data_IF_714895570924
#
_entry.id   IF_714895570924
#
_cell.length_a   1.000
_cell.length_b   1.000
_cell.length_c   1.000
_cell.angle_alpha   90.00
_cell.angle_beta   90.00
_cell.angle_gamma   90.00
#
_symmetry.space_group_name_H-M   'P 1'
#
loop_
_entity.id
_entity.type
_entity.pdbx_description
1 polymer ?
#
# COMPACT_ATOMS: atom_id res chain seq x y z
N UNK A 1 16.74 -1.32 -12.49
CA UNK A 1 16.28 -0.60 -11.36
C UNK A 1 15.03 -1.11 -11.04
N UNK A 2 14.40 -1.92 -9.78
CA UNK A 2 13.21 -2.36 -9.76
C UNK A 2 12.22 -0.92 -9.15
N UNK A 3 11.42 -0.58 -10.19
CA UNK A 3 10.88 0.92 -9.91
C UNK A 3 9.25 0.13 -10.05
N UNK A 4 8.73 -0.89 -10.25
CA UNK A 4 7.31 -1.19 -10.67
C UNK A 4 6.40 -1.25 -8.92
N UNK A 5 5.27 -1.28 -9.04
CA UNK A 5 4.47 -1.59 -7.88
C UNK A 5 4.67 -2.92 -7.58
N UNK A 6 4.89 -3.84 -8.29
CA UNK A 6 4.92 -5.12 -8.13
C UNK A 6 6.38 -5.71 -7.19
N UNK A 7 7.48 -5.00 -7.67
CA UNK A 7 9.08 -4.96 -7.10
C UNK A 7 8.85 -4.23 -5.71
N UNK A 8 8.40 -3.11 -5.33
CA UNK A 8 7.91 -2.34 -4.26
C UNK A 8 7.07 -3.36 -3.59
N UNK A 9 5.98 -4.04 -3.35
CA UNK A 9 5.63 -4.89 -2.87
C UNK A 9 6.19 -6.15 -2.42
N UNK A 10 7.33 -6.38 -3.24
CA UNK A 10 8.09 -8.11 -2.94
C UNK A 10 8.92 -7.31 -2.26
N UNK A 11 9.81 -6.19 -2.56
CA UNK A 11 10.31 -5.53 -0.95
C UNK A 11 9.94 -5.28 0.25
N UNK A 12 8.84 -5.04 0.36
CA UNK A 12 7.70 -4.75 1.44
C UNK A 12 7.86 -2.96 1.89
N UNK A 13 8.15 -2.00 0.62
CA UNK A 13 8.44 -1.30 0.57
C UNK A 13 6.63 -0.39 0.82
N UNK A 14 5.55 -0.65 0.12
CA UNK A 14 4.34 -0.76 -0.01
C UNK A 14 3.56 -1.58 0.15
N UNK A 15 2.30 -1.20 0.79
CA UNK A 15 1.32 -2.36 1.67
C UNK A 15 0.67 -2.95 0.61
N UNK A 16 0.48 -2.56 -0.32
CA UNK A 16 -0.32 -3.18 -1.56
C UNK A 16 -0.51 -2.34 -2.67
N UNK A 17 -1.59 -2.66 -4.04
CA UNK A 17 -1.17 -2.43 -4.89
C UNK A 17 -3.18 -2.14 -5.50
N UNK A 18 -3.30 -0.68 -5.75
CA UNK A 18 -4.30 -0.24 -6.33
C UNK A 18 -4.54 -1.25 -7.86
N UNK A 19 -5.53 -2.16 -8.50
CA UNK A 19 -5.45 -2.80 -9.70
C UNK A 19 -5.81 -1.45 -10.46
N UNK A 20 -5.10 -1.25 -11.85
CA UNK A 20 -6.14 -0.80 -12.95
C UNK A 20 -6.60 -1.54 -13.62
N UNK A 21 -7.84 -0.61 -14.57
CA UNK A 21 -8.52 -1.67 -15.61
C UNK A 21 -7.58 -1.81 -16.57
N UNK A 22 -8.10 -2.83 -17.46
CA UNK A 22 -7.50 -3.21 -18.80
C UNK A 22 -7.08 -1.65 -19.72
N UNK A 23 -5.82 -1.12 -20.06
CA UNK A 23 -5.59 0.09 -20.65
C UNK A 23 -5.60 1.41 -19.60
N UNK A 24 -5.63 1.18 -18.55
CA UNK A 24 -4.41 2.29 -17.37
C UNK A 24 -5.87 2.54 -17.01
N UNK A 25 -5.46 3.26 -15.68
CA UNK A 25 -6.24 3.96 -14.61
C UNK A 25 -7.09 5.33 -15.29
N UNK A 26 -6.69 6.07 -16.40
CA UNK A 26 -7.18 7.18 -17.53
C UNK A 26 -8.63 6.46 -17.89
N UNK A 27 -8.72 5.33 -18.73
CA UNK A 27 -9.88 5.08 -19.47
C UNK A 27 -11.24 4.68 -18.54
N UNK A 28 -11.12 4.46 -16.84
CA UNK A 28 -12.19 4.17 -16.25
C UNK A 28 -11.45 4.68 -14.63
N UNK A 29 -11.61 6.22 -14.58
CA UNK A 29 -10.67 6.95 -13.49
C UNK A 29 -11.43 6.73 -12.25
N UNK A 30 -13.45 6.47 -12.82
CA UNK A 30 -13.93 6.68 -11.11
C UNK A 30 -13.94 5.52 -10.63
N UNK A 31 -13.55 4.22 -11.90
CA UNK A 31 -13.45 3.05 -10.99
C UNK A 31 -12.09 2.99 -10.28
N UNK A 32 -11.00 3.39 -10.47
CA UNK A 32 -9.82 3.70 -9.71
C UNK A 32 -9.58 4.53 -8.63
N UNK A 33 -10.37 5.89 -8.48
CA UNK A 33 -11.11 6.31 -7.35
C UNK A 33 -11.53 5.41 -6.27
N UNK A 34 -13.06 4.49 -6.45
CA UNK A 34 -13.85 3.98 -5.67
C UNK A 34 -13.04 3.28 -5.14
N UNK A 35 -12.03 2.40 -6.01
CA UNK A 35 -11.17 1.34 -5.45
C UNK A 35 -10.15 1.85 -4.32
N UNK A 36 -9.73 2.82 -4.99
CA UNK A 36 -8.59 4.01 -3.95
C UNK A 36 -9.02 4.02 -2.79
N UNK A 37 -10.32 4.15 -2.73
CA UNK A 37 -11.12 5.64 -1.72
C UNK A 37 -11.88 3.85 -0.55
N UNK A 38 -11.50 2.84 -1.28
CA UNK A 38 -12.21 1.67 -0.54
C UNK A 38 -10.58 0.72 0.22
N UNK A 39 -10.03 1.03 -0.57
CA UNK A 39 -8.00 0.19 -0.03
C UNK A 39 -8.34 1.46 1.08
N UNK A 40 -8.68 2.64 1.43
CA UNK A 40 -7.69 3.80 2.19
C UNK A 40 -8.49 3.51 3.58
N UNK A 41 -10.23 3.22 3.25
CA UNK A 41 -10.89 3.41 4.26
C UNK A 41 -10.99 1.77 4.89
N UNK A 42 -10.60 0.81 4.00
CA UNK A 42 -10.22 -0.57 4.86
C UNK A 42 -8.78 -0.53 5.76
N UNK A 43 -7.83 0.31 5.25
CA UNK A 43 -6.61 0.31 5.95
C UNK A 43 -6.79 1.30 7.28
N UNK A 44 -7.98 2.48 6.94
CA UNK A 44 -8.00 3.26 8.34
C UNK A 44 -8.56 2.12 9.37
N UNK A 45 -9.80 1.42 8.73
CA UNK A 45 -10.29 0.33 9.64
C UNK A 45 -9.24 -0.65 10.47
N UNK A 46 -8.51 -0.77 9.63
CA UNK A 46 -7.24 -2.11 10.08
C UNK A 46 -6.58 -1.23 11.61
N UNK A 47 -6.13 0.20 11.25
CA UNK A 47 -5.55 0.62 12.02
C UNK A 47 -6.44 0.65 13.10
N UNK A 48 -8.00 1.30 13.10
CA UNK A 48 -8.07 2.42 14.23
C UNK A 48 -8.48 0.78 15.22
N UNK A 49 -8.77 -0.53 14.45
CA UNK A 49 -8.71 -1.73 15.41
C UNK A 49 -7.49 -2.15 16.48
N UNK A 50 -6.56 -1.73 15.78
CA UNK A 50 -5.63 -1.87 16.29
C UNK A 50 -3.94 -0.76 17.51
N UNK A 51 -4.93 -2.04 18.72
CA UNK A 51 -4.43 -1.43 19.86
C UNK A 51 -2.36 -1.75 19.88
N UNK A 52 -1.90 -0.40 19.26
CA UNK A 52 -0.51 -0.88 19.16
C UNK A 52 0.47 0.41 18.87
N UNK A 53 1.04 0.56 19.27
CA UNK A 53 2.18 2.06 19.41
C UNK A 53 2.45 2.34 17.61
N UNK A 54 1.91 3.32 16.96
CA UNK A 54 2.13 3.18 15.64
C UNK A 54 3.61 3.64 15.35
N UNK A 55 3.95 4.76 16.21
CA UNK A 55 5.48 4.97 16.45
C UNK A 55 6.41 3.71 16.46
N UNK A 56 6.03 2.98 17.49
CA UNK A 56 6.89 1.64 17.43
C UNK A 56 6.97 0.75 15.96
N UNK A 57 5.02 0.77 15.52
CA UNK A 57 5.06 -0.09 14.48
C UNK A 57 5.81 0.51 13.82
N UNK A 58 5.40 1.87 12.79
CA UNK A 58 6.05 2.46 12.14
C UNK A 58 8.02 2.78 12.05
N UNK A 59 8.51 2.60 13.18
CA UNK A 59 9.56 2.30 13.30
C UNK A 59 10.64 1.21 13.01
N UNK A 60 9.87 -0.09 13.34
CA UNK A 60 9.86 -1.27 12.69
C UNK A 60 9.68 -1.66 11.46
N UNK A 61 8.86 -0.68 10.69
CA UNK A 61 8.67 -1.01 9.00
C UNK A 61 9.57 -0.24 8.21
N UNK A 62 10.14 1.20 8.86
CA UNK A 62 11.69 1.31 8.52
C UNK A 62 12.76 1.05 8.45
N UNK A 63 12.92 0.38 9.80
CA UNK A 63 14.22 -0.34 10.16
C UNK A 63 14.29 -1.80 8.95
N UNK A 64 13.06 -2.41 9.38
CA UNK A 64 13.11 -3.63 7.89
C UNK A 64 12.94 -3.41 6.75
N UNK A 65 12.65 -2.53 5.94
CA UNK A 65 13.24 -1.71 4.87
C UNK A 65 15.23 -2.14 4.79
N UNK A 66 15.13 -2.73 3.64
CA UNK A 66 16.79 -2.86 3.32
C UNK A 66 17.67 -3.65 4.31
N UNK A 67 17.15 -4.63 5.25
CA UNK A 67 17.87 -4.90 5.93
C UNK A 67 18.10 -6.67 5.20
N UNK A 68 17.15 -6.59 4.25
CA UNK A 68 17.80 -8.01 3.46
C UNK A 68 17.76 -7.81 1.85
N UNK A 69 18.51 -6.73 2.01
CA UNK A 69 19.30 -6.53 0.25
C UNK A 69 20.26 -7.06 0.52
#
# INVERSE_FOLDING_TARGET
MKITAQDLLDMKIIDGIVAEPIGGAQRAPETVIAATGDLIAKTMKDFAGANTDFREQRREKYLAMGRSL
#
